data_IF_841870608584
#
_entry.id   IF_841870608584
#
_cell.length_a   1.000
_cell.length_b   1.000
_cell.length_c   1.000
_cell.angle_alpha   90.00
_cell.angle_beta   90.00
_cell.angle_gamma   90.00
#
_symmetry.space_group_name_H-M   'P 1'
#
loop_
_entity.id
_entity.type
_entity.pdbx_description
1 polymer ?
#
# COMPACT_ATOMS: atom_id res chain seq x y z
N UNK A 1 -4.09 -0.02 1.55
CA UNK A 1 -3.89 -1.38 1.78
C UNK A 1 -4.70 -2.60 2.49
N UNK A 2 -5.57 -1.75 3.22
CA UNK A 2 -7.06 -2.77 3.87
C UNK A 2 -7.86 -3.29 2.66
N UNK A 3 -8.15 -2.52 1.62
CA UNK A 3 -8.87 -3.07 0.34
C UNK A 3 -7.92 -3.93 -0.22
N UNK A 4 -7.06 -4.21 -0.35
CA UNK A 4 -6.33 -5.24 -0.78
C UNK A 4 -6.16 -6.73 -0.03
N UNK A 5 -6.02 -6.61 0.81
CA UNK A 5 -6.41 -8.19 2.05
C UNK A 5 -7.60 -8.22 1.47
N UNK A 6 -8.95 -7.41 2.06
CA UNK A 6 -9.85 -8.28 1.97
C UNK A 6 -10.94 -7.66 0.88
N UNK A 7 -10.96 -7.23 0.21
CA UNK A 7 -11.85 -6.70 -1.44
C UNK A 7 -10.78 -6.48 -2.23
N UNK A 8 -10.17 -7.04 -2.71
CA UNK A 8 -9.12 -6.66 -4.03
C UNK A 8 -9.77 -6.38 -4.81
N UNK A 9 -10.84 -6.98 -5.27
CA UNK A 9 -11.42 -6.61 -6.44
C UNK A 9 -12.19 -5.63 -7.05
N UNK A 10 -12.35 -5.03 -5.61
CA UNK A 10 -12.25 -3.26 -5.84
C UNK A 10 -11.40 -2.34 -6.47
N UNK A 11 -10.21 -3.01 -6.29
CA UNK A 11 -9.00 -2.02 -7.10
C UNK A 11 -8.64 -2.77 -8.04
N UNK A 12 -8.31 -1.39 -8.87
CA UNK A 12 -7.54 -1.84 -10.57
C UNK A 12 -6.67 -3.39 -10.51
N UNK A 13 -7.01 -4.07 -11.92
CA UNK A 13 -6.07 -5.03 -11.69
C UNK A 13 -4.51 -4.77 -11.65
N UNK A 14 -4.01 -3.78 -12.54
CA UNK A 14 -2.65 -3.66 -12.49
C UNK A 14 -2.04 -2.78 -11.34
N UNK A 15 -2.88 -2.95 -9.92
CA UNK A 15 -2.72 -2.04 -9.07
C UNK A 15 -2.93 -3.48 -7.80
N UNK A 16 -3.41 -4.24 -7.93
CA UNK A 16 -3.13 -5.78 -7.42
C UNK A 16 -2.21 -6.38 -7.51
N UNK A 17 -1.90 -6.58 -9.22
CA UNK A 17 -0.70 -7.02 -9.36
C UNK A 17 0.37 -6.49 -8.95
N UNK A 18 0.46 -4.98 -8.61
CA UNK A 18 1.40 -4.46 -8.43
C UNK A 18 1.90 -4.67 -6.83
N UNK A 19 0.61 -4.32 -6.07
CA UNK A 19 1.33 -5.05 -4.63
C UNK A 19 1.51 -6.04 -4.82
N UNK A 20 1.02 -7.08 -4.92
CA UNK A 20 1.29 -8.20 -4.63
C UNK A 20 2.61 -8.65 -5.42
N UNK A 21 3.06 -8.18 -6.60
CA UNK A 21 4.98 -8.57 -6.74
C UNK A 21 5.70 -7.39 -5.39
N UNK A 22 5.60 -6.16 -5.02
CA UNK A 22 6.24 -5.59 -3.94
C UNK A 22 6.17 -6.14 -2.50
N UNK A 23 4.75 -6.86 -2.37
CA UNK A 23 5.08 -7.66 -0.73
C UNK A 23 5.63 -8.80 -0.74
N UNK A 24 5.83 -9.44 -1.44
CA UNK A 24 6.51 -10.79 -1.62
C UNK A 24 5.77 -11.52 -0.25
N UNK A 25 4.91 -11.28 -0.29
CA UNK A 25 3.76 -12.63 0.69
C UNK A 25 3.25 -13.79 0.07
N UNK A 26 3.16 -15.16 0.50
CA UNK A 26 2.88 -15.87 -0.02
C UNK A 26 1.31 -15.44 -0.05
N UNK A 27 0.40 -16.12 -1.26
CA UNK A 27 -0.97 -15.76 -1.66
C UNK A 27 -1.61 -16.58 -0.90
N UNK A 28 -1.71 -17.96 -0.65
CA UNK A 28 -2.21 -18.44 0.46
C UNK A 28 -2.78 -18.06 1.96
N UNK A 29 -1.77 -17.00 2.44
CA UNK A 29 -1.82 -15.94 3.58
C UNK A 29 -2.66 -15.22 3.06
N UNK A 30 -3.04 -14.71 1.82
CA UNK A 30 -3.89 -13.64 1.17
C UNK A 30 -5.43 -14.14 1.32
N UNK A 31 -5.57 -15.46 0.91
CA UNK A 31 -6.35 -16.00 0.63
C UNK A 31 -7.29 -16.52 2.08
N UNK A 32 -6.56 -16.91 2.83
CA UNK A 32 -6.45 -17.50 4.43
C UNK A 32 -6.88 -16.02 5.16
N UNK A 33 -6.26 -14.90 5.08
CA UNK A 33 -6.88 -14.18 5.53
C UNK A 33 -8.19 -13.41 5.76
N UNK A 34 -8.37 -13.24 4.07
CA UNK A 34 -9.55 -13.25 3.72
C UNK A 34 -11.12 -14.06 4.06
N UNK A 35 -10.43 -15.20 4.06
CA UNK A 35 -11.51 -16.37 4.65
C UNK A 35 -11.84 -16.17 6.22
N UNK A 36 -10.71 -15.63 6.91
CA UNK A 36 -11.05 -15.41 8.01
C UNK A 36 -11.60 -14.24 8.37
N UNK A 37 -11.41 -13.16 7.92
CA UNK A 37 -12.34 -11.84 7.75
C UNK A 37 -13.93 -12.58 7.61
N UNK A 38 -14.30 -13.25 6.22
CA UNK A 38 -15.26 -13.24 6.13
C UNK A 38 -15.94 -14.89 6.72
N UNK A 39 -15.52 -14.79 8.27
CA UNK A 39 -15.94 -15.35 8.83
C UNK A 39 -16.09 -17.49 8.09
N UNK A 40 -15.47 -17.49 6.89
CA UNK A 40 -15.47 -18.96 6.38
C UNK A 40 -14.71 -19.92 7.38
N UNK A 41 -13.61 -19.80 7.82
CA UNK A 41 -12.85 -20.01 8.74
C UNK A 41 -12.34 -19.70 9.85
N UNK A 42 -12.17 -20.16 11.47
CA UNK A 42 -11.20 -19.54 12.34
C UNK A 42 -10.53 -20.85 13.15
N UNK A 43 -9.41 -20.28 13.71
CA UNK A 43 -8.52 -20.49 14.75
C UNK A 43 -8.81 -21.08 16.30
N UNK A 44 -8.57 -22.36 15.82
CA UNK A 44 -9.26 -23.18 16.90
C UNK A 44 -10.46 -24.12 16.56
N UNK A 45 -10.80 -24.60 15.33
CA UNK A 45 -12.09 -24.61 14.91
C UNK A 45 -11.52 -25.80 13.46
N UNK A 46 -12.24 -26.97 13.58
CA UNK A 46 -12.26 -27.84 12.81
C UNK A 46 -12.52 -27.06 11.13
N UNK A 47 -11.33 -27.47 10.13
CA UNK A 47 -11.66 -27.12 8.52
C UNK A 47 -10.73 -27.78 7.70
N UNK A 48 -11.73 -27.86 6.73
CA UNK A 48 -11.22 -28.37 5.88
C UNK A 48 -9.99 -27.72 4.96
N UNK A 49 -9.66 -26.53 5.29
CA UNK A 49 -8.65 -25.67 4.60
C UNK A 49 -7.38 -26.06 4.98
N UNK A 50 -6.48 -27.03 4.35
CA UNK A 50 -5.01 -27.31 4.61
C UNK A 50 -4.12 -26.65 3.56
N UNK A 51 -4.44 -25.03 3.19
CA UNK A 51 -3.36 -24.80 2.17
C UNK A 51 -2.41 -23.95 3.40
N UNK A 52 -2.36 -23.86 4.24
CA UNK A 52 -1.47 -23.16 5.64
C UNK A 52 -0.77 -24.26 5.87
N UNK A 53 -1.06 -25.52 6.17
CA UNK A 53 -0.69 -27.00 6.08
C UNK A 53 0.72 -27.26 4.52
N UNK A 54 0.20 -26.99 4.11
CA UNK A 54 1.13 -27.10 2.34
C UNK A 54 2.28 -26.17 2.37
N UNK A 55 1.83 -24.78 2.65
CA UNK A 55 2.83 -23.59 3.11
C UNK A 55 3.72 -24.07 4.34
N UNK A 56 3.57 -24.46 5.23
CA UNK A 56 4.46 -24.88 6.22
C UNK A 56 4.95 -26.04 5.86
N UNK A 57 4.44 -26.97 5.20
CA UNK A 57 5.34 -27.96 4.56
C UNK A 57 6.45 -27.46 3.32
N UNK A 58 5.98 -26.26 2.46
CA UNK A 58 6.88 -26.08 1.72
C UNK A 58 8.27 -25.42 2.02
N UNK A 59 8.08 -24.55 3.79
CA UNK A 59 8.50 -23.41 4.04
C UNK A 59 9.79 -24.40 5.17
N UNK A 60 9.59 -26.19 4.85
CA UNK A 60 10.50 -27.13 5.33
C UNK A 60 9.90 -26.76 7.28
N UNK A 61 8.84 -26.47 7.65
CA UNK A 61 8.58 -26.51 8.77
C UNK A 61 7.31 -28.09 9.16
N UNK A 62 7.20 -28.10 10.12
CA UNK A 62 5.98 -28.92 10.59
C UNK A 62 4.49 -28.52 9.96
N UNK A 63 3.85 -29.38 9.19
CA UNK A 63 2.50 -28.91 8.68
C UNK A 63 1.68 -28.06 10.42
N UNK A 64 1.65 -28.54 10.97
CA UNK A 64 0.71 -28.32 12.35
C UNK A 64 1.29 -27.20 12.95
N UNK A 65 1.99 -26.47 12.47
CA UNK A 65 2.48 -25.18 12.54
C UNK A 65 1.30 -24.00 11.81
N UNK A 66 1.12 -24.80 10.27
CA UNK A 66 -0.47 -24.01 9.60
C UNK A 66 -1.31 -24.85 9.71
N UNK A 67 -2.10 -25.64 10.76
CA UNK A 67 -3.24 -26.17 11.25
C UNK A 67 -4.13 -25.35 11.56
N UNK A 68 -5.20 -25.30 11.21
CA UNK A 68 -6.26 -23.69 11.24
C UNK A 68 -6.83 -24.79 12.79
N UNK A 69 -7.06 -25.62 12.90
CA UNK A 69 -7.51 -26.41 14.04
C UNK A 69 -6.71 -26.65 14.96
N UNK A 70 -5.54 -26.88 15.10
CA UNK A 70 -4.39 -26.96 16.16
C UNK A 70 -3.71 -25.74 16.85
N UNK A 71 -3.82 -24.01 16.17
CA UNK A 71 -3.44 -23.03 16.77
C UNK A 71 -4.09 -22.30 17.01
N UNK A 72 -4.69 -21.24 18.10
CA UNK A 72 -5.21 -19.89 18.20
C UNK A 72 -5.29 -19.06 17.49
N UNK A 73 -3.67 -19.03 16.45
CA UNK A 73 -3.53 -18.13 15.34
C UNK A 73 -2.27 -17.91 14.47
N UNK A 74 -2.37 -17.61 13.62
CA UNK A 74 -1.29 -17.69 12.72
C UNK A 74 0.03 -17.47 12.83
N UNK A 75 1.05 -18.63 13.31
CA UNK A 75 2.34 -18.51 13.70
C UNK A 75 3.34 -17.85 13.15
N UNK A 76 3.91 -16.65 13.67
CA UNK A 76 5.06 -15.74 12.98
C UNK A 76 6.10 -16.11 11.80
N UNK A 77 6.36 -17.16 12.06
CA UNK A 77 7.46 -18.31 11.28
C UNK A 77 6.90 -18.39 9.85
N UNK A 78 5.29 -19.26 10.10
CA UNK A 78 4.74 -19.33 8.55
C UNK A 78 4.24 -17.87 8.61
N UNK A 79 3.70 -16.66 9.12
CA UNK A 79 3.44 -15.26 8.28
C UNK A 79 4.82 -14.67 7.89
N UNK A 80 6.22 -15.35 8.35
CA UNK A 80 7.44 -14.68 7.47
C UNK A 80 8.07 -15.66 6.78
N UNK A 81 7.67 -16.62 6.05
CA UNK A 81 7.87 -17.87 5.33
C UNK A 81 9.30 -18.26 6.24
N UNK A 82 9.50 -18.56 7.08
CA UNK A 82 10.54 -18.98 8.05
C UNK A 82 11.97 -18.12 7.65
N UNK A 83 11.51 -17.37 7.10
CA UNK A 83 13.34 -16.07 7.11
C UNK A 83 14.25 -16.22 8.32
N UNK A 84 13.13 -15.94 9.29
CA UNK A 84 13.27 -15.85 11.03
C UNK A 84 12.53 -15.83 12.25
N UNK A 85 12.90 -16.17 13.27
CA UNK A 85 12.29 -16.15 14.28
C UNK A 85 11.99 -15.06 14.84
N UNK A 86 12.34 -14.27 14.53
CA UNK A 86 12.51 -12.50 14.84
C UNK A 86 11.38 -12.17 14.12
N UNK A 87 10.46 -11.25 14.67
CA UNK A 87 9.78 -10.42 13.90
C UNK A 87 10.45 -8.98 13.19
N UNK A 88 11.32 -8.61 14.07
CA UNK A 88 12.27 -6.92 14.46
C UNK A 88 13.19 -7.47 12.83
N UNK A 89 13.61 -8.32 13.35
CA UNK A 89 14.44 -9.16 11.81
C UNK A 89 14.02 -9.32 10.83
N UNK A 90 12.69 -9.70 10.45
CA UNK A 90 11.47 -10.22 9.15
C UNK A 90 11.85 -8.55 8.71
N UNK A 91 11.31 -7.55 9.92
CA UNK A 91 10.75 -6.03 9.29
C UNK A 91 11.77 -5.58 8.42
N UNK A 92 13.25 -5.53 9.24
CA UNK A 92 14.15 -4.95 8.47
C UNK A 92 15.04 -5.78 7.30
N UNK A 93 14.54 -7.18 7.14
CA UNK A 93 15.08 -7.55 5.82
C UNK A 93 13.99 -7.13 4.96
N UNK A 94 12.34 -6.99 5.07
CA UNK A 94 11.81 -6.46 3.89
C UNK A 94 11.95 -5.59 4.06
N UNK A 95 12.47 -4.21 4.69
CA UNK A 95 13.12 -2.89 4.31
C UNK A 95 13.63 -3.01 3.45
N UNK A 96 14.84 -4.09 3.50
CA UNK A 96 16.24 -4.08 2.60
C UNK A 96 15.52 -4.58 1.09
N UNK A 97 14.68 -5.63 1.25
CA UNK A 97 14.41 -6.12 0.10
C UNK A 97 13.22 -5.11 -0.98
N UNK A 98 12.43 -4.28 -0.12
CA UNK A 98 11.71 -3.34 -0.26
C UNK A 98 12.45 -2.24 -1.20
N UNK A 99 13.08 -1.57 -0.27
CA UNK A 99 14.15 -0.88 -0.77
C UNK A 99 15.53 -1.06 -2.11
N UNK A 100 15.76 -2.31 -2.09
CA UNK A 100 16.57 -2.69 -3.50
C UNK A 100 15.11 -2.84 -4.86
N UNK A 101 14.09 -3.50 -3.97
CA UNK A 101 12.77 -3.98 -5.56
C UNK A 101 12.52 -1.95 -6.14
N UNK A 102 12.31 -0.97 -4.70
CA UNK A 102 12.46 0.24 -5.45
C UNK A 102 13.38 0.74 -6.03
N UNK A 103 14.56 0.57 -6.00
CA UNK A 103 15.68 1.33 -6.47
C UNK A 103 15.82 1.13 -7.83
N UNK A 104 15.58 -0.18 -8.19
CA UNK A 104 15.69 -0.78 -9.33
C UNK A 104 14.28 -0.27 -10.29
N UNK A 105 13.32 0.28 -9.70
CA UNK A 105 12.07 1.41 -10.87
C UNK A 105 12.54 2.58 -10.60
N UNK A 106 12.76 3.45 -8.89
CA UNK A 106 13.25 4.55 -9.56
C UNK A 106 14.75 5.22 -9.69
N UNK A 107 15.58 4.42 -9.75
CA UNK A 107 16.86 4.91 -10.46
C UNK A 107 16.96 5.22 -12.00
N UNK A 108 16.51 4.25 -12.51
CA UNK A 108 16.21 4.55 -13.80
C UNK A 108 15.27 5.64 -14.45
N UNK A 109 14.19 5.52 -13.56
CA UNK A 109 13.18 6.53 -14.55
C UNK A 109 13.76 8.15 -13.72
N UNK A 110 14.34 8.24 -12.60
CA UNK A 110 15.43 9.13 -12.33
C UNK A 110 16.40 9.79 -12.97
N UNK A 111 17.85 8.66 -13.56
CA UNK A 111 18.25 8.89 -14.03
C UNK A 111 18.08 9.65 -15.57
N UNK A 112 16.76 8.79 -16.51
CA UNK A 112 16.14 9.09 -17.60
C UNK A 112 15.98 10.66 -17.91
N UNK A 113 15.24 11.33 -16.49
CA UNK A 113 14.97 12.80 -16.39
C UNK A 113 16.37 13.60 -16.18
N UNK A 114 17.50 13.31 -15.78
CA UNK A 114 18.60 13.59 -15.74
C UNK A 114 19.71 13.35 -17.04
N UNK A 115 19.53 12.70 -17.75
CA UNK A 115 20.04 12.70 -19.48
C UNK A 115 19.52 13.95 -20.17
N UNK A 116 18.49 14.45 -19.82
CA UNK A 116 17.58 15.57 -20.24
C UNK A 116 18.81 17.11 -20.73
N UNK A 117 19.73 17.28 -19.05
CA UNK A 117 20.46 18.26 -19.07
C UNK A 117 21.74 17.82 -17.63
N UNK A 118 22.73 16.82 -18.23
CA UNK A 118 23.53 16.36 -18.19
C UNK A 118 24.47 16.98 -17.40
N UNK A 119 24.15 17.79 -15.89
CA UNK A 119 24.86 18.15 -15.26
C UNK A 119 25.55 17.63 -14.00
N UNK A 120 26.80 17.60 -13.09
CA UNK A 120 26.66 16.94 -12.03
C UNK A 120 25.97 16.86 -10.91
N UNK A 121 25.46 18.21 -10.50
CA UNK A 121 24.17 18.91 -9.77
C UNK A 121 22.97 17.96 -10.06
N UNK A 122 22.58 18.14 -11.64
CA UNK A 122 21.36 17.42 -11.69
C UNK A 122 21.18 15.30 -11.44
N UNK A 123 22.38 15.26 -11.72
CA UNK A 123 22.80 13.56 -11.72
C UNK A 123 22.67 13.37 -9.88
N UNK A 124 23.23 14.51 -9.12
CA UNK A 124 23.39 14.10 -7.84
C UNK A 124 21.37 14.50 -7.40
N UNK A 125 21.20 14.99 -7.72
CA UNK A 125 19.63 15.61 -7.34
C UNK A 125 18.65 14.40 -7.90
N UNK A 126 19.22 13.96 -9.06
CA UNK A 126 18.31 12.46 -9.48
C UNK A 126 18.29 11.30 -8.55
N UNK A 127 19.71 11.21 -7.87
CA UNK A 127 19.68 10.31 -7.32
C UNK A 127 19.41 10.32 -5.61
N UNK A 128 19.77 11.29 -5.16
CA UNK A 128 18.97 11.90 -3.58
C UNK A 128 17.32 11.89 -4.24
N UNK A 129 16.91 11.91 -5.01
CA UNK A 129 15.31 11.96 -5.35
C UNK A 129 14.79 10.61 -5.38
N UNK A 130 15.66 9.55 -6.29
CA UNK A 130 15.42 8.55 -6.74
C UNK A 130 15.82 7.45 -4.75
N UNK A 131 16.82 7.46 -3.96
CA UNK A 131 16.74 7.49 -2.77
C UNK A 131 15.73 7.28 -1.85
N UNK A 132 15.27 8.85 -2.00
CA UNK A 132 14.08 9.18 -1.04
C UNK A 132 12.83 7.99 -1.19
N UNK A 133 12.77 8.03 -2.35
CA UNK A 133 11.28 7.68 -3.20
C UNK A 133 11.52 5.99 -2.86
N UNK A 134 12.29 5.60 -3.44
CA UNK A 134 12.82 4.67 -2.84
C UNK A 134 13.10 3.93 -0.83
N UNK A 135 13.38 4.58 -0.01
CA UNK A 135 13.37 5.09 1.07
C UNK A 135 11.34 4.75 1.64
N UNK A 136 11.07 5.55 0.67
CA UNK A 136 9.25 5.98 1.16
C UNK A 136 8.49 4.86 0.61
N UNK A 137 8.84 4.18 -0.07
CA UNK A 137 8.49 2.37 -0.40
C UNK A 137 8.62 1.92 0.42
N UNK A 138 10.14 1.52 0.75
CA UNK A 138 10.69 0.42 1.63
C UNK A 138 9.80 0.66 2.89
N UNK A 139 9.96 2.21 3.37
CA UNK A 139 9.20 2.34 4.83
C UNK A 139 7.44 2.07 4.74
N UNK A 140 7.12 2.33 3.42
CA UNK A 140 5.77 1.54 3.34
C UNK A 140 5.77 0.49 3.97
N UNK A 141 6.12 -0.42 3.10
CA UNK A 141 6.21 -2.06 3.30
C UNK A 141 6.78 -1.99 4.36
N UNK A 142 7.72 -1.85 5.38
CA UNK A 142 7.66 -2.06 6.66
C UNK A 142 7.24 -1.51 7.34
N UNK A 143 6.14 -0.34 7.67
CA UNK A 143 5.19 -0.17 8.41
C UNK A 143 3.93 -0.89 8.52
N UNK A 144 3.92 -1.13 7.53
CA UNK A 144 2.49 -2.23 7.07
C UNK A 144 2.80 -3.72 8.19
N UNK A 145 4.16 -3.92 7.99
CA UNK A 145 4.97 -5.36 9.07
C UNK A 145 4.84 -4.92 10.11
N UNK A 146 5.32 -4.08 10.48
CA UNK A 146 5.17 -3.49 11.88
C UNK A 146 4.26 -2.82 12.90
N UNK A 147 2.97 -2.76 12.06
CA UNK A 147 2.02 -2.35 12.52
C UNK A 147 0.83 -3.59 12.76
N UNK A 148 1.41 -5.06 11.68
CA UNK A 148 0.62 -6.18 11.97
C UNK A 148 1.25 -6.69 12.87
N UNK A 149 2.61 -7.28 13.23
CA UNK A 149 3.46 -7.53 14.35
C UNK A 149 3.66 -7.11 15.55
N UNK A 150 3.02 -5.55 15.17
CA UNK A 150 3.06 -5.10 16.98
C UNK A 150 1.75 -5.17 17.58
N UNK A 151 0.51 -5.19 16.90
CA UNK A 151 -0.59 -5.72 17.19
C UNK A 151 -0.63 -7.03 17.57
N UNK A 152 -0.33 -7.93 16.60
CA UNK A 152 -0.55 -9.58 17.23
C UNK A 152 0.61 -10.09 18.24
N UNK A 153 1.54 -9.58 18.08
CA UNK A 153 2.50 -10.05 19.23
C UNK A 153 2.96 -9.06 20.10
N UNK A 154 3.23 -8.19 20.41
CA UNK A 154 3.76 -6.94 21.23
C UNK A 154 3.25 -6.38 21.62
N UNK A 155 1.97 -5.79 21.42
CA UNK A 155 1.20 -4.90 22.20
C UNK A 155 -0.60 -5.57 22.38
N UNK A 156 -0.96 -5.70 21.53
CA UNK A 156 -1.85 -6.59 21.37
C UNK A 156 -2.38 -7.87 23.00
N UNK A 157 -1.82 -8.73 22.42
CA UNK A 157 -2.15 -9.35 23.72
C UNK A 157 -1.49 -8.57 24.90
N UNK A 158 -0.42 -7.98 25.54
CA UNK A 158 0.06 -7.71 26.36
C UNK A 158 -0.85 -6.68 27.16
N UNK A 159 -1.78 -5.54 25.66
CA UNK A 159 -2.72 -4.68 26.20
C UNK A 159 -3.95 -5.00 26.32
N UNK A 160 -4.62 -5.93 25.84
CA UNK A 160 -5.95 -6.30 25.73
C UNK A 160 -5.78 -7.90 25.35
N UNK A 161 -5.36 -8.88 26.68
CA UNK A 161 -5.49 -10.38 27.00
C UNK A 161 -6.66 -10.95 27.08
N UNK A 162 -7.96 -10.38 27.05
CA UNK A 162 -9.46 -11.00 27.01
C UNK A 162 -9.89 -10.75 25.83
N UNK A 163 -8.81 -10.19 24.19
CA UNK A 163 -9.41 -9.98 22.98
C UNK A 163 -9.13 -11.45 22.09
N UNK A 164 -9.98 -12.31 22.20
CA UNK A 164 -9.65 -13.36 21.66
C UNK A 164 -8.87 -12.27 20.21
N UNK A 165 -7.49 -14.51 20.14
CA UNK A 165 -6.01 -14.22 19.00
C UNK A 165 -6.91 -13.93 17.93
N UNK A 166 -7.64 -14.31 17.08
CA UNK A 166 -8.31 -14.28 15.62
C UNK A 166 -8.40 -13.11 15.62
N UNK A 167 -9.30 -12.59 16.23
CA UNK A 167 -9.17 -10.90 15.75
C UNK A 167 -7.95 -10.19 15.37
N UNK A 168 -7.19 -10.02 15.84
CA UNK A 168 -5.80 -9.91 15.39
C UNK A 168 -5.76 -10.26 14.15
N UNK A 169 -5.54 -11.75 13.61
CA UNK A 169 -5.35 -11.83 12.40
C UNK A 169 -6.23 -11.26 11.46
N UNK A 170 -7.49 -11.26 11.43
CA UNK A 170 -8.48 -11.20 10.88
C UNK A 170 -8.89 -9.91 10.51
N UNK A 171 -8.22 -9.25 11.38
CA UNK A 171 -8.83 -7.36 10.85
C UNK A 171 -8.04 -6.41 11.70
N UNK A 172 -8.00 -6.39 13.13
CA UNK A 172 -7.48 -5.55 13.13
C UNK A 172 -6.08 -5.46 13.10
N UNK A 173 -4.62 -6.38 12.90
CA UNK A 173 -3.57 -6.33 12.82
C UNK A 173 -3.35 -5.45 10.76
N UNK A 174 -3.95 -6.15 9.73
CA UNK A 174 -4.02 -5.55 8.73
C UNK A 174 -4.62 -3.85 8.59
N UNK A 175 -5.79 -3.82 9.69
CA UNK A 175 -6.45 -2.61 9.51
C UNK A 175 -5.18 -1.83 10.20
N UNK A 176 -4.68 -2.04 11.39
CA UNK A 176 -3.31 -0.84 12.06
C UNK A 176 -2.17 -0.58 11.02
N UNK A 177 -1.85 -1.81 10.47
CA UNK A 177 -0.69 -2.10 9.15
C UNK A 177 -1.03 -0.96 8.53
N UNK A 178 -2.38 -1.16 8.06
CA UNK A 178 -2.78 0.19 6.68
C UNK A 178 -2.97 1.37 7.49
N UNK A 179 -3.09 1.30 7.93
CA UNK A 179 -3.13 2.90 8.97
C UNK A 179 -1.70 3.18 8.74
N UNK A 180 -0.58 2.80 9.41
CA UNK A 180 0.87 2.85 9.93
C UNK A 180 1.55 3.47 8.53
N UNK A 181 1.31 2.18 7.66
CA UNK A 181 2.01 2.81 6.47
C UNK A 181 1.75 4.11 5.72
N UNK A 182 0.78 4.28 5.88
CA UNK A 182 0.63 6.03 5.60
C UNK A 182 1.43 6.95 5.67
N UNK A 183 2.30 6.79 7.17
CA UNK A 183 3.22 7.69 7.42
C UNK A 183 3.98 7.99 7.09
N UNK A 184 4.08 6.95 6.12
CA UNK A 184 6.09 6.52 5.07
C UNK A 184 5.89 7.93 4.08
N UNK A 185 4.63 8.33 3.82
CA UNK A 185 4.80 9.99 2.80
C UNK A 185 5.64 10.78 3.42
N UNK A 186 6.23 11.28 4.93
CA UNK A 186 6.01 12.02 5.31
C UNK A 186 7.96 11.85 4.93
N UNK A 187 8.74 10.81 4.83
CA UNK A 187 10.10 11.10 4.19
C UNK A 187 9.87 11.50 2.45
N UNK A 188 8.74 11.46 1.95
CA UNK A 188 8.88 12.74 0.34
C UNK A 188 9.19 13.57 0.79
N UNK A 189 8.99 14.50 -0.48
CA UNK A 189 9.16 15.98 -0.59
C UNK A 189 7.53 16.24 -0.46
N UNK A 190 7.16 17.71 0.03
CA UNK A 190 6.53 18.27 -0.12
C UNK A 190 5.30 17.97 -1.44
N UNK A 191 6.52 18.80 -2.13
CA UNK A 191 5.47 18.78 -3.91
C UNK A 191 5.35 17.61 -3.98
N UNK A 192 5.82 16.55 -3.87
CA UNK A 192 5.60 15.28 -4.21
C UNK A 192 4.24 14.41 -3.82
N UNK A 193 4.53 14.50 -2.61
CA UNK A 193 3.24 14.64 -1.42
C UNK A 193 1.75 14.81 -2.06
N UNK A 194 1.79 15.54 -2.75
CA UNK A 194 0.33 15.98 -3.51
C UNK A 194 0.19 15.20 -4.49
N UNK A 195 1.17 15.26 -5.78
CA UNK A 195 1.00 14.51 -6.94
C UNK A 195 0.86 12.90 -6.38
N UNK A 196 1.24 11.78 -5.17
CA UNK A 196 0.68 10.72 -4.80
C UNK A 196 -0.58 11.20 -4.13
N UNK A 197 -0.71 11.51 -3.44
CA UNK A 197 -2.25 12.28 -3.21
C UNK A 197 -3.14 12.12 -4.36
N UNK A 198 -3.34 12.78 -5.48
CA UNK A 198 -4.04 13.02 -6.51
C UNK A 198 -3.94 11.06 -7.41
N UNK A 199 -2.97 10.48 -7.21
CA UNK A 199 -2.71 9.34 -7.84
C UNK A 199 -3.80 7.98 -6.73
N UNK A 200 -3.78 8.45 -5.33
CA UNK A 200 -3.70 7.43 -4.68
C UNK A 200 -5.63 7.90 -4.00
N UNK A 201 -5.97 9.08 -3.90
CA UNK A 201 -7.47 9.60 -3.22
C UNK A 201 -8.29 8.87 -4.40
N UNK A 202 -8.47 8.96 -5.80
CA UNK A 202 -9.22 8.42 -6.83
C UNK A 202 -9.68 7.16 -6.63
N UNK A 203 -8.21 6.35 -6.46
CA UNK A 203 -8.31 4.86 -6.32
C UNK A 203 -9.26 4.68 -4.50
N UNK A 204 -8.85 5.48 -3.63
CA UNK A 204 -9.29 5.41 -2.82
C UNK A 204 -11.14 5.31 -2.44
N UNK A 205 -11.20 6.58 -3.02
CA UNK A 205 -12.73 6.82 -3.31
C UNK A 205 -13.53 5.19 -3.89
N UNK A 206 -12.81 5.31 -5.25
CA UNK A 206 -13.74 3.65 -5.22
C UNK A 206 -13.79 2.93 -4.73
N UNK A 207 -13.11 2.59 -3.55
CA UNK A 207 -13.08 1.40 -2.80
C UNK A 207 -14.23 2.17 -1.55
N UNK A 208 -14.09 3.50 -1.06
CA UNK A 208 -15.12 3.63 -0.22
C UNK A 208 -16.66 4.11 -0.69
N UNK A 209 -16.49 4.62 -1.79
CA UNK A 209 -18.05 4.35 -2.64
C UNK A 209 -19.13 3.48 -3.03
N UNK A 210 -20.17 4.03 -2.45
CA UNK A 210 -20.73 2.39 -3.44
C UNK A 210 -20.99 2.28 -4.35
N UNK A 211 -21.49 1.05 -5.38
CA UNK A 211 -21.06 0.75 -6.64
C UNK A 211 -22.39 1.85 -7.25
N UNK A 212 -23.12 2.02 -6.78
CA UNK A 212 -24.19 2.93 -7.01
C UNK A 212 -23.98 4.16 -7.88
N UNK A 213 -23.07 4.81 -6.66
CA UNK A 213 -22.58 6.49 -7.37
C UNK A 213 -21.30 6.15 -8.20
N UNK A 214 -20.80 5.08 -8.04
CA UNK A 214 -19.55 4.62 -9.64
C UNK A 214 -19.72 4.34 -10.72
N UNK A 215 -21.59 3.84 -10.69
CA UNK A 215 -22.23 3.13 -12.26
C UNK A 215 -22.66 4.87 -12.76
N UNK A 216 -22.80 6.18 -11.98
CA UNK A 216 -23.36 6.97 -12.71
C UNK A 216 -22.47 7.86 -13.10
N UNK A 217 -21.64 7.54 -14.45
CA UNK A 217 -21.21 8.72 -15.33
C UNK A 217 -21.68 10.47 -15.10
N UNK A 218 -22.66 10.13 -15.19
CA UNK A 218 -23.02 11.64 -15.20
C UNK A 218 -22.52 12.63 -14.28
N UNK A 219 -22.62 12.24 -12.37
CA UNK A 219 -22.13 12.85 -11.66
C UNK A 219 -20.34 13.04 -11.44
N UNK A 220 -20.04 12.15 -12.05
CA UNK A 220 -18.35 12.45 -12.80
C UNK A 220 -18.40 13.08 -13.84
N UNK A 221 -19.05 13.71 -14.89
CA UNK A 221 -19.04 14.19 -16.09
C UNK A 221 -19.89 15.81 -15.39
N UNK A 222 -20.88 15.84 -14.55
CA UNK A 222 -21.22 17.12 -14.03
C UNK A 222 -19.95 17.79 -13.09
N UNK A 223 -19.18 17.04 -12.67
CA UNK A 223 -18.04 17.13 -11.37
C UNK A 223 -16.72 17.77 -12.24
N UNK A 224 -16.66 17.03 -13.47
CA UNK A 224 -15.51 17.25 -14.35
C UNK A 224 -15.25 18.85 -15.01
N UNK A 225 -17.04 18.89 -15.34
CA UNK A 225 -17.27 19.92 -15.93
C UNK A 225 -17.73 21.53 -15.47
N UNK A 226 -17.95 21.17 -13.94
CA UNK A 226 -17.87 22.11 -13.05
C UNK A 226 -16.59 22.87 -12.85
N UNK A 227 -15.75 21.47 -12.64
CA UNK A 227 -14.43 21.98 -12.02
C UNK A 227 -13.58 22.67 -13.09
N UNK A 228 -13.92 21.94 -14.78
CA UNK A 228 -13.37 22.82 -15.71
C UNK A 228 -14.15 23.99 -15.64
N UNK A 229 -15.01 24.15 -15.79
CA UNK A 229 -15.62 25.29 -15.87
C UNK A 229 -15.54 26.50 -14.72
N UNK A 230 -15.03 26.47 -13.71
CA UNK A 230 -14.65 27.08 -12.68
C UNK A 230 -13.41 27.84 -12.56
N UNK A 231 -12.26 26.45 -13.64
CA UNK A 231 -11.17 26.83 -14.41
C UNK A 231 -11.13 27.67 -15.15
N UNK A 232 -11.95 27.75 -16.51
CA UNK A 232 -12.15 28.73 -17.54
C UNK A 232 -12.77 29.93 -17.17
N UNK A 233 -13.71 29.83 -16.06
CA UNK A 233 -14.15 31.33 -15.99
C UNK A 233 -13.47 32.05 -15.01
N UNK A 234 -12.64 31.73 -14.42
CA UNK A 234 -11.65 32.35 -13.28
C UNK A 234 -10.02 32.58 -14.56
N UNK A 235 -10.27 32.26 -15.56
CA UNK A 235 -9.19 32.47 -16.38
C UNK A 235 -9.86 34.43 -17.39
N UNK A 236 -11.14 33.69 -17.35
CA UNK A 236 -11.89 35.10 -18.57
C UNK A 236 -12.38 36.51 -17.37
N UNK A 237 -12.10 35.97 -16.13
CA UNK A 237 -12.48 37.23 -15.33
C UNK A 237 -11.22 37.80 -14.86
N UNK A 238 -9.92 37.94 -15.58
CA UNK A 238 -8.83 38.20 -15.59
C UNK A 238 -7.92 37.80 -14.62
N UNK A 239 -8.15 36.71 -13.46
CA UNK A 239 -7.46 36.18 -12.52
C UNK A 239 -6.47 34.92 -12.72
N UNK A 240 -6.23 35.41 -13.72
CA UNK A 240 -5.04 33.66 -14.30
C UNK A 240 -3.80 33.75 -13.24
N UNK A 241 -3.82 34.59 -12.79
CA UNK A 241 -2.39 35.21 -11.44
C UNK A 241 -2.71 33.92 -10.66
N UNK A 242 -4.51 33.38 -10.42
CA UNK A 242 -4.84 32.45 -9.04
C UNK A 242 -4.33 31.40 -9.82
N UNK A 243 -4.26 31.09 -10.95
CA UNK A 243 -4.32 29.22 -11.21
C UNK A 243 -2.73 29.01 -11.30
N UNK A 244 -2.05 28.31 -9.84
CA UNK A 244 -0.69 27.82 -9.97
C UNK A 244 -0.52 27.07 -10.52
N UNK A 245 0.63 26.55 -10.81
CA UNK A 245 1.40 25.12 -11.30
C UNK A 245 0.77 25.12 -13.02
N UNK A 246 1.86 23.78 -13.28
CA UNK A 246 1.61 22.76 -15.09
C UNK A 246 0.24 23.79 -15.69
N UNK A 247 -0.63 23.67 -15.10
CA UNK A 247 -2.18 24.41 -16.12
C UNK A 247 -1.90 26.18 -16.01
N UNK A 248 -1.75 26.69 -15.17
CA UNK A 248 -1.57 28.25 -14.88
C UNK A 248 -0.26 28.80 -16.06
N UNK A 249 1.12 28.07 -15.73
CA UNK A 249 2.42 28.66 -17.13
C UNK A 249 1.32 27.49 -18.17
N UNK A 250 0.80 26.31 -18.82
CA UNK A 250 0.79 25.98 -19.75
C UNK A 250 -0.48 27.03 -20.42
N UNK A 251 -1.56 27.72 -19.69
CA UNK A 251 -2.33 28.63 -20.05
C UNK A 251 -1.88 30.09 -20.21
N UNK A 252 -0.81 30.19 -19.41
CA UNK A 252 -0.68 31.85 -19.40
C UNK A 252 0.63 31.88 -21.24
N UNK A 253 1.14 30.58 -21.22
CA UNK A 253 1.70 30.39 -22.43
C UNK A 253 0.36 30.50 -23.94
N UNK A 254 -0.71 29.61 -23.80
CA UNK A 254 -1.58 29.52 -24.78
C UNK A 254 -2.13 31.09 -25.05
N UNK A 255 -1.91 31.94 -23.72
CA UNK A 255 -3.29 33.41 -23.34
C UNK A 255 -2.04 34.31 -24.53
N UNK A 256 -0.22 34.57 -24.70
CA UNK A 256 0.46 34.98 -24.71
C UNK A 256 0.81 34.63 -25.82
N UNK A 257 0.70 33.35 -26.74
CA UNK A 257 0.80 33.05 -27.78
C UNK A 257 -0.33 33.48 -28.87
#
# INVERSE_FOLDING_TARGET
MYAWFYSPEKLPPSYNSWIKKMSCIDQRIIVMLKKLHDKEIQFGQPSCHRSLEDLSRDLGLDPKMGSIEENDALPCQVLHSNISGSCEVHIAYRWLKGFESSIAIYVPLSLMFALRDPTTKNFKRALTSAIRSSAFLATFISNVWLGICATRSIIGPKLFPNVNRNRYDETIGPLIGSFLCGWSILIENPKRRGELALFVVPKALTVVLPKSLQQHRIIETVLFGLSTGVIIRSLIDGKGRKVRGVFGKTLHWIMNA
#
